data_IF_892480604419
#
_entry.id   IF_892480604419
#
_cell.length_a   1.000
_cell.length_b   1.000
_cell.length_c   1.000
_cell.angle_alpha   90.00
_cell.angle_beta   90.00
_cell.angle_gamma   90.00
#
_symmetry.space_group_name_H-M   'P 1'
#
loop_
_entity.id
_entity.type
_entity.pdbx_description
1 polymer ?
#
# COMPACT_ATOMS: atom_id res chain seq x y z
N UNK A 1 -8.56 -6.11 -28.99
CA UNK A 1 -8.45 -5.17 -27.79
C UNK A 1 -6.59 -4.89 -27.57
N UNK A 2 -7.20 -3.67 -27.02
CA UNK A 2 -5.84 -3.34 -26.63
C UNK A 2 -5.83 -3.36 -24.88
N UNK A 3 -4.85 -4.18 -24.64
CA UNK A 3 -4.12 -4.44 -23.31
C UNK A 3 -4.50 -3.24 -22.37
N UNK A 4 -4.75 -3.40 -21.21
CA UNK A 4 -4.53 -2.04 -20.21
C UNK A 4 -3.04 -1.85 -19.56
N UNK A 5 -2.62 -0.65 -18.95
CA UNK A 5 -1.06 -0.75 -18.17
C UNK A 5 -1.21 -0.72 -17.13
N UNK A 6 -0.78 -1.60 -16.60
CA UNK A 6 -0.42 -1.42 -14.72
C UNK A 6 1.17 -0.50 -14.83
N UNK A 7 1.23 -0.09 -14.22
CA UNK A 7 2.42 0.58 -14.00
C UNK A 7 2.77 0.04 -12.48
N UNK A 8 3.32 -0.69 -12.27
CA UNK A 8 4.35 -1.08 -11.05
C UNK A 8 4.98 0.03 -10.48
N UNK A 9 4.88 0.85 -9.38
CA UNK A 9 5.28 2.32 -8.94
C UNK A 9 6.15 1.32 -7.03
N UNK A 10 7.41 1.84 -7.38
CA UNK A 10 8.23 1.49 -6.48
C UNK A 10 9.01 2.47 -6.47
N UNK A 11 8.50 3.43 -5.06
CA UNK A 11 9.18 4.54 -4.37
C UNK A 11 10.70 4.22 -3.71
N UNK A 12 12.06 3.98 -3.52
CA UNK A 12 13.24 3.33 -3.06
C UNK A 12 14.09 4.78 -2.69
N UNK A 13 15.29 4.25 -1.87
CA UNK A 13 16.40 5.44 -2.06
C UNK A 13 17.21 4.66 -3.17
N UNK A 14 17.87 3.62 -2.44
CA UNK A 14 19.41 3.40 -3.42
C UNK A 14 19.30 1.83 -3.83
N UNK A 15 18.74 0.83 -3.11
CA UNK A 15 19.00 -0.50 -3.10
C UNK A 15 17.40 -0.93 -2.63
N UNK A 16 17.22 -2.64 -2.75
CA UNK A 16 16.11 -3.16 -2.15
C UNK A 16 16.34 -4.49 -1.55
N UNK A 17 15.66 -4.83 -0.51
CA UNK A 17 15.57 -6.17 0.11
C UNK A 17 15.60 -7.04 -1.23
N UNK A 18 16.20 -8.55 -0.98
CA UNK A 18 16.39 -9.47 -1.93
C UNK A 18 14.97 -10.18 -1.87
N UNK A 19 14.24 -10.24 -0.39
CA UNK A 19 13.54 -10.46 -0.31
C UNK A 19 12.11 -10.00 -1.17
N UNK A 20 12.29 -8.73 -1.28
CA UNK A 20 11.45 -8.02 -2.68
C UNK A 20 11.73 -7.79 -3.42
N UNK A 21 12.86 -8.08 -3.84
CA UNK A 21 13.14 -8.13 -5.28
C UNK A 21 13.06 -9.60 -5.96
N UNK A 22 12.88 -11.25 -5.18
CA UNK A 22 12.39 -12.19 -5.12
C UNK A 22 10.48 -12.10 -5.77
N UNK A 23 10.11 -11.06 -4.59
CA UNK A 23 8.71 -11.20 -4.42
C UNK A 23 7.95 -10.37 -5.97
N UNK A 24 9.10 -9.35 -6.36
CA UNK A 24 8.67 -8.90 -7.52
C UNK A 24 8.60 -9.25 -9.18
N UNK A 25 10.09 -10.16 -9.06
CA UNK A 25 10.27 -10.70 -10.20
C UNK A 25 9.30 -11.82 -10.12
N UNK A 26 8.76 -12.78 -8.98
CA UNK A 26 7.43 -14.09 -9.23
C UNK A 26 6.27 -13.13 -9.78
N UNK A 27 6.38 -12.32 -9.22
CA UNK A 27 4.57 -11.59 -9.23
C UNK A 27 4.32 -10.97 -11.08
N UNK A 28 5.72 -10.44 -11.39
CA UNK A 28 6.09 -9.96 -12.68
C UNK A 28 5.72 -11.24 -13.91
N UNK A 29 6.33 -12.50 -13.20
CA UNK A 29 6.61 -13.80 -13.81
C UNK A 29 4.98 -14.50 -14.23
N UNK A 30 4.48 -14.27 -13.25
CA UNK A 30 3.18 -14.64 -13.06
C UNK A 30 1.95 -14.12 -13.93
N UNK A 31 2.42 -12.67 -14.34
CA UNK A 31 1.55 -11.95 -15.44
C UNK A 31 0.05 -11.86 -14.72
N UNK A 32 -0.81 -10.80 -15.87
CA UNK A 32 -2.45 -10.71 -15.99
C UNK A 32 -2.32 -10.59 -17.28
N UNK A 33 -3.29 -11.81 -17.62
CA UNK A 33 -4.22 -11.75 -19.03
C UNK A 33 -4.76 -10.26 -19.29
N UNK A 34 -4.70 -9.56 -20.84
CA UNK A 34 -5.15 -8.56 -21.04
C UNK A 34 -4.70 -7.08 -20.44
N UNK A 35 -3.21 -7.23 -19.89
CA UNK A 35 -2.26 -6.05 -19.00
C UNK A 35 -1.29 -6.39 -19.36
N UNK A 36 -0.68 -4.97 -19.71
CA UNK A 36 0.45 -4.50 -20.30
C UNK A 36 1.41 -3.79 -18.96
N UNK A 37 2.31 -4.54 -18.11
CA UNK A 37 2.94 -4.37 -16.75
C UNK A 37 4.10 -3.62 -17.32
N UNK A 38 4.16 -2.93 -16.26
CA UNK A 38 5.63 -1.80 -16.18
C UNK A 38 5.82 -1.78 -14.69
N UNK A 39 7.32 -1.70 -14.45
CA UNK A 39 7.88 -1.43 -13.40
C UNK A 39 8.17 -0.01 -13.51
N UNK A 40 8.11 0.73 -12.51
CA UNK A 40 9.39 1.81 -12.42
C UNK A 40 9.84 2.08 -10.77
N UNK A 41 11.05 2.17 -10.57
CA UNK A 41 11.60 2.52 -9.29
C UNK A 41 12.03 3.82 -9.55
N UNK A 42 11.76 4.67 -8.54
CA UNK A 42 11.80 6.44 -8.46
C UNK A 42 12.55 6.44 -7.10
N UNK A 43 13.36 6.85 -7.57
CA UNK A 43 15.29 7.10 -6.43
C UNK A 43 14.68 8.24 -5.97
N UNK A 44 14.83 8.46 -4.44
CA UNK A 44 15.04 9.81 -3.86
C UNK A 44 14.57 9.58 -2.08
N UNK A 45 15.28 10.35 -1.57
CA UNK A 45 15.07 10.09 0.11
C UNK A 45 13.30 10.83 0.47
N UNK A 46 12.45 11.63 -0.48
CA UNK A 46 11.11 12.43 0.14
C UNK A 46 10.52 11.65 -0.43
N UNK A 47 9.96 10.62 0.27
CA UNK A 47 8.53 9.58 0.21
C UNK A 47 7.52 10.95 -0.58
N UNK A 48 6.85 11.35 -0.15
CA UNK A 48 6.09 12.60 -1.10
C UNK A 48 6.33 12.53 -2.66
N UNK A 49 7.57 13.57 -2.30
CA UNK A 49 8.25 13.67 -3.96
C UNK A 49 8.39 12.44 -4.71
N UNK A 50 8.57 11.16 -4.51
CA UNK A 50 8.64 10.20 -5.21
C UNK A 50 7.28 9.72 -5.50
N UNK A 51 6.64 9.44 -4.86
CA UNK A 51 4.96 9.58 -4.80
C UNK A 51 4.22 10.39 -6.01
N UNK A 52 4.48 11.75 -5.95
CA UNK A 52 4.10 12.86 -6.61
C UNK A 52 4.96 12.41 -7.95
N UNK A 53 6.21 12.32 -8.29
CA UNK A 53 6.86 12.21 -8.93
C UNK A 53 6.38 11.00 -10.08
N UNK A 54 6.03 9.79 -9.26
CA UNK A 54 5.15 8.14 -9.79
C UNK A 54 3.72 8.94 -10.25
N UNK A 55 3.24 9.23 -9.42
CA UNK A 55 1.71 9.98 -10.17
C UNK A 55 1.54 10.71 -11.26
N UNK A 56 3.06 11.48 -11.62
CA UNK A 56 2.76 12.31 -12.58
C UNK A 56 3.32 11.28 -14.05
N UNK A 57 3.63 10.69 -13.47
CA UNK A 57 4.60 9.52 -14.96
C UNK A 57 3.03 8.44 -15.18
N UNK A 58 3.14 8.24 -14.08
CA UNK A 58 1.83 7.55 -14.67
C UNK A 58 0.52 8.05 -15.61
N UNK A 59 0.08 9.25 -15.49
CA UNK A 59 -0.66 9.97 -15.76
C UNK A 59 -0.20 10.45 -17.53
N UNK A 60 1.04 10.55 -17.39
CA UNK A 60 1.92 10.90 -18.95
C UNK A 60 2.27 9.76 -20.16
N UNK A 61 2.34 8.01 -19.11
CA UNK A 61 2.30 7.10 -19.79
C UNK A 61 0.78 6.43 -20.06
N UNK A 62 0.12 7.01 -19.33
CA UNK A 62 -1.25 6.86 -20.01
C UNK A 62 -1.50 5.28 -19.26
N UNK A 63 -1.07 5.34 -18.14
CA UNK A 63 -1.43 3.95 -16.84
C UNK A 63 -3.12 4.11 -16.95
N UNK A 64 -3.34 2.80 -16.78
CA UNK A 64 -5.16 2.64 -16.83
C UNK A 64 -4.63 2.41 -15.29
N UNK A 65 -3.79 1.61 -14.25
CA UNK A 65 -3.77 1.08 -13.04
C UNK A 65 -2.31 1.78 -12.55
N UNK A 66 -2.43 2.16 -11.30
CA UNK A 66 -0.96 2.05 -10.69
C UNK A 66 -0.83 0.83 -9.44
N UNK A 67 -0.02 0.31 -8.94
CA UNK A 67 -0.12 -0.98 -8.09
C UNK A 67 1.55 -0.44 -7.31
N UNK A 68 0.91 0.20 -6.15
CA UNK A 68 2.39 0.79 -5.29
C UNK A 68 2.96 -0.31 -4.73
N UNK A 69 4.27 -0.54 -4.14
CA UNK A 69 4.65 -1.45 -3.21
C UNK A 69 5.81 -0.78 -3.04
N UNK A 70 5.96 -0.73 -1.39
CA UNK A 70 6.76 -0.37 -0.86
C UNK A 70 8.19 -1.18 -0.73
N UNK A 71 9.13 -0.91 -0.92
CA UNK A 71 10.63 -1.60 -1.25
C UNK A 71 11.20 -2.66 0.08
N UNK A 72 10.12 -2.33 0.75
CA UNK A 72 10.68 -3.51 2.02
C UNK A 72 9.18 -4.66 2.00
N UNK A 73 8.25 -4.74 1.12
CA UNK A 73 7.29 -5.66 1.14
C UNK A 73 8.18 -6.99 0.50
N UNK A 74 6.96 -8.02 1.03
CA UNK A 74 6.89 -9.10 0.36
C UNK A 74 5.49 -9.70 0.19
N UNK A 75 5.16 -10.42 -0.49
CA UNK A 75 4.22 -10.67 -1.36
C UNK A 75 3.88 -12.06 -2.28
N UNK A 76 2.70 -12.61 -2.15
CA UNK A 76 2.88 -13.77 -3.32
C UNK A 76 2.59 -12.65 -4.54
N UNK A 77 2.79 -14.26 -5.80
CA UNK A 77 3.04 -14.30 -7.26
C UNK A 77 1.84 -13.40 -7.10
N UNK A 78 0.81 -14.27 -7.26
CA UNK A 78 -0.96 -13.85 -7.52
C UNK A 78 -1.54 -12.69 -6.84
N UNK A 79 -0.46 -11.67 -5.82
CA UNK A 79 -1.64 -10.45 -5.53
C UNK A 79 -1.56 -9.66 -6.30
N UNK A 80 -0.99 -9.16 -7.32
CA UNK A 80 -1.57 -8.44 -8.30
C UNK A 80 -2.72 -8.38 -8.95
N UNK A 81 -2.76 -9.78 -9.56
CA UNK A 81 -4.10 -10.51 -10.47
C UNK A 81 -5.66 -10.09 -9.24
N UNK A 82 -5.18 -10.92 -7.92
CA UNK A 82 -6.53 -10.67 -6.85
C UNK A 82 -6.71 -9.32 -6.50
N UNK A 83 -5.88 -7.89 -6.88
CA UNK A 83 -6.25 -7.20 -6.99
C UNK A 83 -7.05 -6.33 -7.62
N UNK A 84 -6.33 -6.69 -9.05
CA UNK A 84 -7.10 -6.61 -10.58
C UNK A 84 -8.54 -7.17 -10.08
N UNK A 85 -9.08 -8.03 -9.83
CA UNK A 85 -10.18 -8.64 -9.80
C UNK A 85 -11.28 -7.71 -8.63
N UNK A 86 -10.60 -6.80 -7.86
CA UNK A 86 -11.65 -5.78 -7.57
C UNK A 86 -11.54 -4.23 -8.30
N UNK A 87 -10.77 -4.09 -8.74
CA UNK A 87 -11.08 -3.10 -9.43
C UNK A 87 -12.18 -3.13 -10.80
N UNK A 88 -11.76 -4.36 -11.64
CA UNK A 88 -12.55 -5.13 -12.60
C UNK A 88 -14.32 -5.21 -12.02
N UNK A 89 -14.86 -5.41 -10.99
CA UNK A 89 -16.03 -5.32 -10.03
C UNK A 89 -16.32 -4.06 -9.62
N UNK A 90 -15.41 -2.44 -10.36
CA UNK A 90 -16.02 -1.46 -10.12
C UNK A 90 -15.17 -0.59 -8.75
N UNK A 91 -14.47 -1.35 -8.27
CA UNK A 91 -13.41 -0.73 -6.94
C UNK A 91 -12.15 0.39 -7.75
N UNK A 92 -12.57 1.19 -6.74
CA UNK A 92 -11.21 2.51 -7.39
C UNK A 92 -10.12 2.18 -6.82
N UNK A 93 -9.96 1.74 -5.59
CA UNK A 93 -8.45 1.46 -4.87
C UNK A 93 -8.59 0.20 -3.91
N UNK A 94 -8.06 -0.65 -4.07
CA UNK A 94 -7.75 -1.85 -3.22
C UNK A 94 -6.18 -2.17 -2.44
N UNK A 95 -6.08 -2.38 -0.55
CA UNK A 95 -5.21 -2.29 -0.57
C UNK A 95 -5.07 -3.85 -0.07
N UNK A 96 -4.11 -4.27 0.16
CA UNK A 96 -3.70 -5.54 1.13
C UNK A 96 -3.38 -5.20 2.49
N UNK A 97 -3.53 -5.92 3.52
CA UNK A 97 -3.14 -5.25 4.80
C UNK A 97 -1.74 -5.88 5.73
N UNK A 98 -0.92 -4.73 6.36
CA UNK A 98 0.51 -4.86 6.52
C UNK A 98 0.76 -4.46 7.54
N UNK A 99 1.41 -5.05 8.44
CA UNK A 99 1.85 -4.28 9.70
C UNK A 99 2.71 -3.78 10.01
N UNK A 100 3.14 -2.44 10.83
CA UNK A 100 4.13 -1.51 11.32
C UNK A 100 5.44 -2.65 11.59
N UNK A 101 6.61 -2.55 11.55
CA UNK A 101 7.57 -3.13 11.93
C UNK A 101 8.14 -3.10 13.10
N UNK A 102 7.49 -1.75 13.46
CA UNK A 102 7.73 -1.76 15.71
C UNK A 102 6.27 -1.61 16.10
N UNK A 103 6.92 -2.47 17.36
CA UNK A 103 5.60 -2.05 18.31
C UNK A 103 4.56 -1.03 18.84
N UNK A 104 3.67 -1.79 18.69
CA UNK A 104 2.73 -2.67 18.60
C UNK A 104 2.11 -3.93 17.38
N UNK A 105 2.84 -3.60 16.51
CA UNK A 105 2.89 -4.16 15.11
C UNK A 105 1.27 -3.94 14.95
N UNK A 106 1.01 -2.64 14.60
CA UNK A 106 -0.62 -2.51 14.29
C UNK A 106 -0.82 -2.32 12.99
N UNK A 107 -2.09 -2.64 12.31
CA UNK A 107 -2.05 -2.80 11.01
C UNK A 107 -1.85 -1.46 10.62
N UNK A 108 -1.85 -1.48 9.22
CA UNK A 108 -1.61 0.17 8.27
C UNK A 108 -2.82 0.65 7.78
N UNK A 109 -4.02 0.43 8.52
CA UNK A 109 -5.22 0.60 8.06
C UNK A 109 -5.94 1.28 9.13
N UNK A 110 -6.88 2.26 8.62
CA UNK A 110 -7.63 3.22 9.26
C UNK A 110 -9.13 2.53 9.13
N UNK A 111 -10.10 2.26 10.32
CA UNK A 111 -11.55 2.51 10.55
C UNK A 111 -11.94 3.97 9.77
N UNK A 112 -11.91 4.90 10.63
CA UNK A 112 -12.70 6.28 10.26
C UNK A 112 -11.19 7.56 10.50
N UNK A 113 -11.25 8.64 9.56
CA UNK A 113 -10.60 9.27 9.38
C UNK A 113 -10.70 10.62 9.18
N UNK A 114 -10.20 11.35 10.08
CA UNK A 114 -11.15 13.30 9.56
C UNK A 114 -9.59 14.32 9.55
N UNK A 115 -9.73 15.03 8.87
CA UNK A 115 -8.20 15.47 8.83
C UNK A 115 -8.89 17.33 8.67
N UNK A 116 -8.72 17.76 9.32
CA UNK A 116 -9.11 19.70 9.14
C UNK A 116 -7.70 20.02 8.54
N UNK A 117 -7.52 20.25 7.27
CA UNK A 117 -6.75 20.81 6.71
C UNK A 117 -6.09 22.41 7.06
N UNK A 118 -7.17 23.30 7.47
CA UNK A 118 -6.74 24.26 8.10
C UNK A 118 -6.00 24.42 9.39
N UNK A 119 -6.92 23.25 10.44
CA UNK A 119 -5.59 23.41 11.46
C UNK A 119 -4.89 22.88 11.31
N UNK A 120 -4.34 21.57 10.74
CA UNK A 120 -3.17 20.59 10.10
C UNK A 120 -3.64 19.77 11.05
N UNK A 121 -4.41 19.08 11.52
CA UNK A 121 -5.06 18.22 12.94
C UNK A 121 -6.07 17.27 12.52
N UNK A 122 -5.95 15.95 12.45
CA UNK A 122 -6.32 15.08 11.62
C UNK A 122 -6.51 13.27 13.27
N UNK A 123 -8.00 12.94 13.25
CA UNK A 123 -8.08 12.24 14.02
C UNK A 123 -8.56 10.95 13.25
N UNK A 124 -7.97 9.85 13.80
CA UNK A 124 -8.53 8.56 13.24
C UNK A 124 -9.04 7.42 14.12
N UNK A 125 -9.24 6.43 14.16
CA UNK A 125 -9.59 4.98 14.75
C UNK A 125 -8.99 4.02 14.29
N UNK A 126 -8.29 2.69 15.04
CA UNK A 126 -7.91 1.83 14.46
C UNK A 126 -9.23 0.37 14.01
N UNK A 127 -8.92 -0.75 13.89
CA UNK A 127 -9.83 -1.88 13.79
C UNK A 127 -9.50 -2.07 15.37
N UNK A 128 -10.71 -2.80 15.88
CA UNK A 128 -10.40 -3.88 17.38
C UNK A 128 -9.92 -5.44 16.89
N UNK A 129 -10.72 -5.61 15.88
CA UNK A 129 -10.79 -6.70 14.92
C UNK A 129 -10.34 -6.51 13.48
N UNK A 130 -10.01 -7.33 12.90
CA UNK A 130 -9.90 -7.04 11.48
C UNK A 130 -11.02 -8.20 11.06
N UNK A 131 -11.82 -7.95 10.15
CA UNK A 131 -12.85 -8.89 9.48
C UNK A 131 -12.36 -9.84 8.42
N UNK A 132 -12.99 -10.94 8.46
CA UNK A 132 -12.09 -11.55 7.40
C UNK A 132 -12.51 -11.75 5.98
N UNK A 133 -13.27 -10.70 5.64
CA UNK A 133 -14.20 -10.67 4.51
C UNK A 133 -13.30 -9.07 3.83
N UNK A 134 -13.48 -9.22 2.73
CA UNK A 134 -13.10 -7.76 2.26
C UNK A 134 -13.98 -6.43 2.81
N UNK A 135 -13.36 -5.08 2.94
CA UNK A 135 -14.29 -4.07 4.01
C UNK A 135 -13.87 -3.17 3.14
N UNK A 136 -14.57 -1.84 3.53
CA UNK A 136 -14.17 -0.66 3.45
C UNK A 136 -13.18 0.04 4.61
N UNK A 137 -12.24 0.56 4.48
CA UNK A 137 -11.19 1.64 5.27
C UNK A 137 -10.88 3.05 4.72
N UNK A 138 -11.22 3.47 6.14
CA UNK A 138 -10.77 5.32 5.37
C UNK A 138 -9.81 5.64 5.28
N UNK A 139 -8.72 5.05 5.11
CA UNK A 139 -7.12 4.82 4.96
C UNK A 139 -6.52 3.96 5.10
N UNK A 140 -5.34 3.58 4.12
CA UNK A 140 -4.07 2.67 4.66
C UNK A 140 -2.80 3.42 4.17
N UNK A 141 -1.98 2.53 4.28
CA UNK A 141 -0.47 2.56 4.35
C UNK A 141 -0.31 2.40 3.09
N UNK A 142 0.77 2.78 2.06
CA UNK A 142 0.94 2.21 0.55
C UNK A 142 2.10 1.46 0.60
N UNK A 143 2.11 0.38 1.21
CA UNK A 143 3.07 -0.72 1.03
C UNK A 143 2.76 -1.90 -0.08
N UNK A 144 1.48 -1.88 0.11
CA UNK A 144 0.57 -3.02 -1.51
C UNK A 144 -0.87 -2.49 -1.58
N UNK A 145 -0.66 -1.60 -2.70
CA UNK A 145 -2.07 -0.94 -3.02
C UNK A 145 -2.05 -0.94 -4.35
N UNK A 146 -3.49 -1.34 -5.12
CA UNK A 146 -3.83 -1.01 -6.17
C UNK A 146 -4.78 0.10 -6.38
N UNK A 147 -4.74 0.83 -7.57
CA UNK A 147 -5.78 2.44 -7.75
C UNK A 147 -6.00 2.37 -9.00
N UNK A 148 -6.84 2.84 -9.58
CA UNK A 148 -6.91 3.85 -10.78
C UNK A 148 -6.32 5.17 -10.95
N UNK A 149 -5.46 5.26 -11.90
CA UNK A 149 -4.60 6.35 -12.36
C UNK A 149 -5.57 8.20 -12.14
N UNK A 150 -6.42 7.79 -12.67
CA UNK A 150 -7.84 8.93 -12.55
C UNK A 150 -8.18 9.72 -11.50
N UNK A 151 -7.57 8.69 -10.46
CA UNK A 151 -7.63 9.38 -8.94
C UNK A 151 -6.48 10.27 -9.00
N UNK A 152 -5.77 10.36 -9.49
CA UNK A 152 -4.43 11.60 -9.42
C UNK A 152 -5.32 12.62 -9.96
N UNK A 153 -6.07 12.50 -10.83
CA UNK A 153 -6.41 13.87 -11.58
C UNK A 153 -7.23 14.49 -11.06
N UNK A 154 -8.14 13.63 -10.43
CA UNK A 154 -9.61 14.30 -9.55
C UNK A 154 -9.06 15.19 -8.29
N UNK A 155 -8.24 14.29 -7.47
CA UNK A 155 -6.99 14.73 -6.16
C UNK A 155 -6.89 15.97 -6.50
N UNK A 156 -5.41 15.99 -7.98
CA UNK A 156 -4.93 16.86 -7.82
C UNK A 156 -6.13 18.84 -8.76
N UNK A 157 -7.20 18.29 -9.30
CA UNK A 157 -7.90 19.48 -9.44
C UNK A 157 -8.92 19.54 -8.89
N UNK A 158 -9.25 19.02 -7.52
CA UNK A 158 -9.69 19.65 -5.76
C UNK A 158 -9.04 20.04 -5.14
N UNK A 159 -7.47 19.53 -5.06
CA UNK A 159 -6.62 20.30 -4.00
C UNK A 159 -5.53 20.41 -4.29
N UNK A 160 -4.97 20.65 -5.71
CA UNK A 160 -4.02 21.18 -6.10
C UNK A 160 -2.73 20.47 -5.88
N UNK A 161 -2.65 18.98 -5.50
CA UNK A 161 -1.49 18.47 -4.97
C UNK A 161 -2.40 17.07 -4.70
N UNK A 162 -1.32 15.94 -4.40
CA UNK A 162 -1.56 14.59 -4.66
C UNK A 162 -1.04 14.52 -3.00
N UNK A 163 -0.02 14.07 -3.01
CA UNK A 163 0.70 13.40 -2.09
C UNK A 163 1.44 14.42 -1.47
N UNK A 164 0.99 15.35 -0.51
CA UNK A 164 1.26 16.45 0.19
C UNK A 164 1.01 16.12 1.64
N UNK A 165 1.82 15.53 2.91
CA UNK A 165 1.59 15.28 3.91
C UNK A 165 0.68 16.60 4.89
N UNK A 166 -0.44 16.58 5.47
CA UNK A 166 -1.21 17.44 6.25
C UNK A 166 -0.56 17.36 7.94
N UNK A 167 -0.42 18.58 8.44
CA UNK A 167 0.39 18.13 10.01
C UNK A 167 1.17 17.49 10.05
N UNK A 168 0.77 16.31 10.52
CA UNK A 168 1.81 15.01 10.95
C UNK A 168 0.71 14.18 10.79
N UNK A 169 0.16 14.15 9.67
CA UNK A 169 -0.31 12.72 8.96
C UNK A 169 0.61 12.80 7.64
N UNK A 170 1.36 11.29 7.30
CA UNK A 170 1.85 10.73 6.10
C UNK A 170 0.96 11.14 4.88
N UNK A 171 2.14 11.69 3.51
CA UNK A 171 1.57 11.58 2.28
C UNK A 171 0.62 10.36 1.98
N UNK A 172 0.44 9.19 2.30
CA UNK A 172 -0.08 8.27 2.08
C UNK A 172 -1.82 8.52 2.55
N UNK A 173 -1.76 8.48 3.81
CA UNK A 173 -3.04 8.74 4.58
C UNK A 173 -3.68 10.20 4.01
N UNK A 174 -2.90 10.83 4.51
CA UNK A 174 -3.35 12.30 3.13
C UNK A 174 -4.23 12.24 2.07
N UNK A 175 -3.44 11.42 1.12
CA UNK A 175 -3.57 11.14 0.03
C UNK A 175 -5.43 10.12 0.22
N UNK A 176 -5.54 9.04 0.86
CA UNK A 176 -6.49 8.31 1.39
C UNK A 176 -7.71 9.49 1.28
N UNK A 177 -7.57 10.07 2.28
CA UNK A 177 -8.36 11.51 2.81
C UNK A 177 -8.84 12.02 1.68
N UNK A 178 -7.54 12.86 0.82
CA UNK A 178 -8.40 13.31 -0.77
C UNK A 178 -9.06 12.82 -1.13
N UNK A 179 -8.43 11.11 -1.29
CA UNK A 179 -9.44 10.38 -2.24
C UNK A 179 -10.79 10.30 -1.80
N UNK A 180 -11.20 9.78 -0.75
CA UNK A 180 -12.15 10.19 -0.38
C UNK A 180 -13.59 11.34 -0.44
N UNK A 181 -12.68 12.41 -0.03
CA UNK A 181 -13.20 13.92 -0.73
C UNK A 181 -13.42 14.39 -1.91
N UNK A 182 -13.38 13.38 -2.47
CA UNK A 182 -13.18 13.04 -3.95
C UNK A 182 -14.69 12.05 -4.77
N UNK A 183 -14.96 11.23 -3.39
CA UNK A 183 -16.08 10.53 -3.70
C UNK A 183 -15.23 9.04 -3.91
N UNK A 184 -13.87 8.72 -3.76
CA UNK A 184 -13.93 7.13 -4.13
C UNK A 184 -13.39 6.52 -2.70
N UNK A 185 -13.56 5.46 -2.83
CA UNK A 185 -13.65 4.35 -1.86
C UNK A 185 -12.24 3.37 -1.70
N UNK A 186 -12.28 2.89 -0.83
CA UNK A 186 -10.89 2.01 -0.73
C UNK A 186 -11.26 0.50 0.40
N UNK A 187 -11.08 -0.31 -0.12
CA UNK A 187 -11.25 -1.85 0.14
C UNK A 187 -9.84 -2.12 0.31
N UNK A 188 -10.04 -2.63 1.96
CA UNK A 188 -9.05 -4.03 2.32
C UNK A 188 -9.24 -5.37 2.29
N UNK A 189 -8.68 -6.11 1.51
CA UNK A 189 -8.25 -7.39 1.73
C UNK A 189 -7.98 -8.19 2.60
N UNK A 190 -8.38 -9.26 3.25
CA UNK A 190 -7.37 -10.05 4.29
C UNK A 190 -6.63 -10.67 3.60
N UNK A 191 -7.96 -11.35 2.78
CA UNK A 191 -6.91 -12.61 2.30
C UNK A 191 -5.67 -12.16 0.95
N UNK A 192 -5.06 -11.11 0.88
CA UNK A 192 -3.43 -10.58 0.76
C UNK A 192 -2.73 -10.67 1.78
N UNK A 193 -1.59 -12.08 1.72
CA UNK A 193 -1.13 -12.22 2.72
C UNK A 193 0.15 -11.16 2.44
N UNK A 194 0.62 -10.24 3.16
CA UNK A 194 1.59 -9.30 3.28
C UNK A 194 3.28 -9.74 4.14
N UNK A 195 3.94 -10.07 4.19
CA UNK A 195 5.46 -9.82 4.78
C UNK A 195 5.98 -8.28 4.40
N UNK A 196 6.26 -7.37 5.72
CA UNK A 196 7.33 -5.97 6.25
C UNK A 196 8.43 -6.30 6.26
N UNK A 197 8.94 -6.02 5.74
CA UNK A 197 10.88 -6.70 6.00
C UNK A 197 11.24 -5.81 7.25
N UNK A 198 11.79 -6.08 8.35
CA UNK A 198 12.24 -5.46 9.28
C UNK A 198 14.12 -5.47 9.96
N UNK A 199 14.62 -4.81 10.38
CA UNK A 199 15.41 -5.35 10.84
C UNK A 199 15.46 -6.06 12.17
N UNK A 200 16.05 -7.49 12.72
CA UNK A 200 15.91 -7.53 14.07
C UNK A 200 16.68 -7.83 14.84
N UNK A 201 17.28 -7.24 15.82
CA UNK A 201 19.02 -7.95 16.53
C UNK A 201 18.34 -8.72 17.84
N UNK A 202 18.91 -10.02 16.96
CA UNK A 202 18.80 -11.46 18.11
C UNK A 202 19.55 -11.47 19.13
N UNK A 203 18.67 -11.08 20.46
CA UNK A 203 19.25 -11.07 21.93
C UNK A 203 19.00 -12.53 21.88
N UNK A 204 19.72 -13.01 23.55
CA UNK A 204 19.35 -14.21 24.65
C UNK A 204 17.81 -13.83 24.35
N UNK A 205 17.24 -12.60 25.15
CA UNK A 205 15.56 -12.46 25.64
C UNK A 205 15.07 -12.57 24.36
N UNK A 206 15.37 -12.04 23.03
CA UNK A 206 14.67 -12.43 21.83
C UNK A 206 14.19 -13.72 21.93
N UNK A 207 15.66 -14.41 22.16
CA UNK A 207 15.38 -16.24 21.63
C UNK A 207 14.66 -16.79 22.63
N UNK A 208 14.65 -16.44 24.06
CA UNK A 208 13.79 -16.99 25.31
C UNK A 208 12.29 -16.60 24.56
N UNK A 209 11.98 -15.69 24.47
CA UNK A 209 10.27 -15.25 24.70
C UNK A 209 10.13 -15.83 23.07
N UNK A 210 11.35 -15.80 21.72
CA UNK A 210 10.58 -17.11 20.68
C UNK A 210 10.40 -18.55 21.22
N UNK A 211 11.28 -18.93 22.47
CA UNK A 211 11.03 -20.35 22.92
C UNK A 211 9.68 -20.23 23.62
N UNK A 212 9.85 -19.31 24.29
CA UNK A 212 8.44 -19.37 25.48
C UNK A 212 6.99 -19.55 24.21
N UNK A 213 6.93 -19.07 23.37
CA UNK A 213 5.98 -19.32 21.98
C UNK A 213 5.99 -20.09 21.74
N UNK A 214 7.30 -20.52 21.07
CA UNK A 214 6.82 -22.32 20.50
C UNK A 214 6.70 -23.59 21.19
N UNK A 215 7.17 -22.75 22.78
CA UNK A 215 6.35 -24.53 23.65
C UNK A 215 4.73 -24.46 24.05
N UNK A 216 4.47 -23.06 24.15
CA UNK A 216 2.84 -22.87 24.01
C UNK A 216 1.90 -23.46 22.72
N UNK A 217 2.91 -23.71 22.04
CA UNK A 217 2.10 -23.69 20.56
C UNK A 217 2.60 -25.59 20.71
N UNK A 218 3.05 -25.72 21.27
CA UNK A 218 3.38 -27.48 21.32
C UNK A 218 2.86 -28.01 22.63
N UNK A 219 2.28 -27.42 23.35
CA UNK A 219 1.22 -28.19 24.84
C UNK A 219 -0.12 -27.55 24.45
N UNK A 220 -0.80 -27.47 22.90
CA UNK A 220 -1.94 -27.34 22.83
C UNK A 220 -2.22 -28.41 21.63
#
# INVERSE_FOLDING_TARGET
MKNKKILIAVPCMDQVPAQFAHSLATLTSYGIEGYDISIWFNLGSLIYTSRNAIAKKAIMDEADLVMWFDSDMVFNPNTLWKMVQFIEKGCDMVTGIYYRRTQPFTPTIFKTMEIDEEKQEAHWTEFDVIPDEPFEVAGCGFGCVLMRTEMFVSVFAKFGNMFSPIGNVGEDIAFCWRARECGYKIIADPSIGLGHVGHVIVTKEFYDNYRAIEDKKKGQ
#
